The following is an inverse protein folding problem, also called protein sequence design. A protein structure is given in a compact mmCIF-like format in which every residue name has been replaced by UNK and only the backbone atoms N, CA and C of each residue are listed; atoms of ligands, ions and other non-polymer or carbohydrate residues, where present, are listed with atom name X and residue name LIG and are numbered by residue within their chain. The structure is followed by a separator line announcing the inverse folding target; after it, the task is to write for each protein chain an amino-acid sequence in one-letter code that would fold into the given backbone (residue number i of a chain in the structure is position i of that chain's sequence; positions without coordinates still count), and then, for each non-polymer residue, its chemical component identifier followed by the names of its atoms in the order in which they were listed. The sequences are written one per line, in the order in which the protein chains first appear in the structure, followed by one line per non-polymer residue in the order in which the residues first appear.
data_IF_878800500040
#
_entry.id   IF_878800500040
#
_cell.length_a   1.000
_cell.length_b   1.000
_cell.length_c   1.000
_cell.angle_alpha   90.00
_cell.angle_beta   90.00
_cell.angle_gamma   90.00
#
_symmetry.space_group_name_H-M   'P 1'
#
loop_
_entity.id
_entity.type
_entity.pdbx_description
1 polymer ?
#
# COMPACT_ATOMS: atom_id res chain seq x y z
N UNK A 1 -25.70 1.41 -11.05
CA UNK A 1 -24.88 2.62 -10.55
C UNK A 1 -24.27 1.83 -9.53
N UNK A 2 -22.59 1.97 -9.78
CA UNK A 2 -21.46 2.36 -8.87
C UNK A 2 -21.06 2.96 -8.83
N UNK A 3 -21.10 4.19 -7.78
CA UNK A 3 -20.63 5.37 -7.75
C UNK A 3 -19.12 4.86 -7.29
N UNK A 4 -18.23 5.35 -8.22
CA UNK A 4 -16.84 5.33 -7.85
C UNK A 4 -16.45 6.47 -7.00
N UNK A 5 -16.35 6.54 -5.51
CA UNK A 5 -16.52 7.58 -4.74
C UNK A 5 -15.25 8.28 -4.80
N UNK A 6 -15.19 9.20 -5.79
CA UNK A 6 -13.70 10.28 -5.59
C UNK A 6 -12.94 10.08 -4.56
N UNK A 7 -12.21 8.95 -4.71
CA UNK A 7 -10.66 8.89 -4.28
C UNK A 7 -9.70 10.14 -4.53
N UNK A 8 -10.21 11.56 -4.98
CA UNK A 8 -9.29 12.88 -5.05
C UNK A 8 -9.42 13.35 -3.61
N UNK A 9 -8.91 13.19 -2.90
CA UNK A 9 -8.82 13.67 -1.69
C UNK A 9 -7.30 13.09 -1.29
N UNK A 10 -6.37 14.15 -1.28
CA UNK A 10 -4.57 13.96 -1.31
C UNK A 10 -3.86 12.60 -0.71
N UNK A 11 -2.76 12.37 -1.20
CA UNK A 11 -1.49 11.28 -1.01
C UNK A 11 -1.42 11.46 0.75
N UNK A 12 -2.58 11.58 1.87
CA UNK A 12 -2.33 11.82 3.13
C UNK A 12 -3.83 11.09 3.83
N UNK A 13 -4.49 10.58 3.16
CA UNK A 13 -5.64 10.05 3.55
C UNK A 13 -5.58 8.87 4.27
N UNK A 14 -4.50 8.06 4.63
CA UNK A 14 -4.46 7.01 5.40
C UNK A 14 -3.46 7.36 6.76
N UNK A 15 -3.99 6.36 7.53
CA UNK A 15 -3.62 6.91 9.17
C UNK A 15 -2.70 6.14 9.03
N UNK A 16 -1.08 6.89 8.82
CA UNK A 16 -0.22 6.30 8.93
C UNK A 16 0.59 6.56 9.89
N UNK A 17 -0.10 6.44 11.14
CA UNK A 17 0.95 6.36 12.34
C UNK A 17 1.52 4.68 11.93
N UNK A 18 0.48 3.65 11.81
CA UNK A 18 1.50 2.78 11.59
C UNK A 18 2.82 2.78 10.89
N UNK A 19 3.16 3.17 9.76
CA UNK A 19 4.09 3.34 8.82
C UNK A 19 5.16 4.01 9.62
N UNK A 20 5.06 4.81 10.89
CA UNK A 20 6.68 5.02 11.76
C UNK A 20 6.93 4.24 12.33
N UNK A 21 6.53 2.70 13.01
CA UNK A 21 6.67 1.70 13.40
C UNK A 21 7.41 0.40 12.55
N UNK A 22 7.05 0.38 11.50
CA UNK A 22 7.66 0.00 10.18
C UNK A 22 9.03 -0.17 9.71
N UNK A 23 9.89 -0.49 9.92
CA UNK A 23 11.34 -0.38 9.03
C UNK A 23 10.81 -0.32 7.47
N UNK A 24 9.68 -0.46 7.13
CA UNK A 24 9.83 0.12 5.98
C UNK A 24 9.76 1.60 5.03
N UNK A 25 10.28 2.22 4.29
CA UNK A 25 10.02 3.78 4.03
C UNK A 25 9.06 3.74 3.28
N UNK A 26 8.13 4.94 4.29
CA UNK A 26 6.81 5.53 3.94
C UNK A 26 6.42 5.62 2.30
N UNK A 27 7.24 6.08 1.61
CA UNK A 27 7.23 5.88 -0.03
C UNK A 27 6.56 4.77 -0.55
N UNK A 28 7.48 3.62 -0.11
CA UNK A 28 7.35 2.02 -0.63
C UNK A 28 5.80 1.54 0.17
N UNK A 29 5.33 2.10 0.95
CA UNK A 29 4.07 1.55 1.37
C UNK A 29 3.19 2.11 1.03
N UNK A 30 3.31 3.34 0.94
CA UNK A 30 1.58 4.33 0.15
C UNK A 30 1.69 3.76 -1.11
N UNK A 31 2.63 3.27 -1.79
CA UNK A 31 2.97 2.82 -3.34
C UNK A 31 2.26 1.40 -3.06
N UNK A 32 2.66 -0.06 -2.00
CA UNK A 32 1.96 -0.60 -1.86
C UNK A 32 0.82 -1.22 -1.73
N UNK A 33 0.33 0.07 -1.06
CA UNK A 33 -1.81 0.01 -0.89
C UNK A 33 -1.82 0.75 -1.95
N UNK A 34 -1.26 1.62 -2.94
CA UNK A 34 -1.71 1.94 -4.16
C UNK A 34 -2.40 1.10 -4.81
N UNK A 35 -0.86 0.20 -5.37
CA UNK A 35 -0.95 -0.90 -6.21
C UNK A 35 -2.39 -1.67 -5.43
N UNK A 36 -2.48 -2.08 -4.57
CA UNK A 36 -3.59 -3.64 -4.03
C UNK A 36 -4.81 -2.57 -4.38
N UNK A 37 -5.16 -1.32 -3.92
CA UNK A 37 -6.19 -0.61 -4.39
C UNK A 37 -6.77 -0.44 -5.85
N UNK A 38 -5.61 -0.63 -6.54
CA UNK A 38 -6.07 -0.67 -8.26
C UNK A 38 -6.19 -2.02 -8.58
N UNK A 39 -6.30 -3.12 -7.57
CA UNK A 39 -6.48 -4.23 -7.68
C UNK A 39 -5.46 -5.00 -8.33
N UNK A 40 -4.43 -4.82 -8.28
CA UNK A 40 -3.19 -5.93 -8.37
C UNK A 40 -2.85 -6.81 -7.48
N UNK A 41 -2.13 -8.24 -7.94
CA UNK A 41 -2.36 -9.75 -7.08
C UNK A 41 -1.26 -8.89 -6.11
N UNK A 42 -1.42 -9.67 -5.28
CA UNK A 42 0.00 -9.80 -3.97
C UNK A 42 1.34 -9.93 -4.61
N UNK A 43 1.37 -10.88 -5.47
CA UNK A 43 2.70 -11.55 -5.77
C UNK A 43 3.27 -10.39 -6.51
N UNK A 44 2.36 -9.52 -7.81
CA UNK A 44 2.75 -8.20 -8.78
C UNK A 44 2.91 -7.31 -7.87
N UNK A 45 2.46 -7.08 -7.12
CA UNK A 45 3.04 -5.79 -5.95
C UNK A 45 4.04 -6.16 -5.03
N UNK A 46 4.80 -7.18 -4.63
CA UNK A 46 5.62 -7.66 -3.79
C UNK A 46 6.82 -7.43 -5.01
N UNK A 47 6.82 -7.87 -6.25
CA UNK A 47 7.73 -7.90 -7.46
C UNK A 47 8.30 -6.29 -7.85
N UNK A 48 7.10 -5.45 -7.94
CA UNK A 48 7.35 -3.99 -7.93
C UNK A 48 8.32 -3.48 -6.76
N UNK A 49 7.81 -3.90 -5.44
CA UNK A 49 8.96 -3.59 -4.39
C UNK A 49 9.71 -3.97 -4.37
N UNK A 50 9.97 -5.36 -4.52
CA UNK A 50 11.53 -5.72 -5.08
C UNK A 50 12.20 -4.74 -6.05
N UNK A 51 11.64 -4.55 -7.19
CA UNK A 51 12.35 -3.78 -7.85
C UNK A 51 12.88 -2.42 -7.29
N UNK A 52 12.29 -2.04 -6.54
CA UNK A 52 12.68 -0.89 -6.03
C UNK A 52 13.71 -0.78 -4.96
N UNK A 53 14.21 -2.32 -4.60
CA UNK A 53 15.29 -2.64 -3.13
C UNK A 53 14.45 -2.57 -1.91
N UNK A 54 12.66 -2.86 -1.92
CA UNK A 54 12.40 -3.26 -0.88
C UNK A 54 11.65 -4.05 -0.74
N UNK A 55 12.27 -5.12 -0.38
CA UNK A 55 12.26 -6.66 -0.03
C UNK A 55 10.72 -6.63 1.20
N UNK A 56 9.46 -7.60 0.77
CA UNK A 56 8.71 -7.65 1.85
C UNK A 56 8.01 -8.97 1.53
N UNK A 57 7.98 -9.64 2.33
CA UNK A 57 7.08 -10.89 2.56
C UNK A 57 5.33 -9.99 2.06
N UNK A 58 4.60 -11.64 1.55
CA UNK A 58 3.42 -11.12 1.62
C UNK A 58 2.55 -10.74 2.30
N UNK A 59 2.69 -11.78 3.83
CA UNK A 59 1.93 -11.13 4.92
C UNK A 59 1.81 -9.57 5.23
N UNK A 60 3.43 -8.79 4.88
CA UNK A 60 3.36 -7.76 5.46
C UNK A 60 2.65 -6.48 4.41
N UNK A 61 2.61 -6.95 3.13
CA UNK A 61 2.08 -5.76 2.23
C UNK A 61 0.49 -6.15 2.76
N UNK A 62 0.01 -7.23 2.93
CA UNK A 62 -1.49 -7.52 3.52
C UNK A 62 -2.20 -6.68 4.29
N UNK A 63 -1.30 -6.80 5.26
CA UNK A 63 -0.88 -5.99 6.40
C UNK A 63 -1.39 -4.34 6.40
N UNK A 64 -1.05 -3.87 5.32
CA UNK A 64 -0.38 -2.71 5.15
C UNK A 64 -2.23 -2.33 5.14
N UNK A 65 -2.86 -3.38 4.17
CA UNK A 65 -3.98 -3.02 2.96
C UNK A 65 -5.16 -2.89 4.94
N UNK A 66 -4.96 -3.83 5.31
CA UNK A 66 -5.84 -3.88 6.67
C UNK A 66 -5.99 -2.80 7.33
N UNK A 67 -4.19 -2.07 7.61
CA UNK A 67 -4.36 -1.33 8.28
C UNK A 67 -4.75 0.21 8.37
N UNK A 68 -5.29 0.10 6.57
CA UNK A 68 -4.93 1.45 5.97
C UNK A 68 -6.66 2.07 5.44
N UNK A 69 -7.20 0.94 6.03
CA UNK A 69 -8.97 1.34 5.80
C UNK A 69 -9.30 0.94 7.13
#
# INVERSE_FOLDING_TARGET
MIGTARLNRGSDCFELDFLEREATPKPAMKLGIRLRLSGLSLSDTISILERLSVERCRSTVHNWVQRAD
#
